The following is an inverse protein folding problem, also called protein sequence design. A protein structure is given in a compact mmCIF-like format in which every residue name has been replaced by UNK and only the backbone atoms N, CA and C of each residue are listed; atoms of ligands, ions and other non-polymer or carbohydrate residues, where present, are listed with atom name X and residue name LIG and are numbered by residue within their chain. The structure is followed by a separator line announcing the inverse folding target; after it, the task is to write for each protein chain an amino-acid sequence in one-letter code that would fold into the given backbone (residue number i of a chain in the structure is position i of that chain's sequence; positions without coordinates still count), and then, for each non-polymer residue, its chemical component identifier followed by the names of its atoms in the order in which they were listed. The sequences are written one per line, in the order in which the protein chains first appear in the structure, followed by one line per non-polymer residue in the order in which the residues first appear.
data_IF_367317636782
#
_entry.id   IF_367317636782
#
_cell.length_a   1.000
_cell.length_b   1.000
_cell.length_c   1.000
_cell.angle_alpha   90.00
_cell.angle_beta   90.00
_cell.angle_gamma   90.00
#
_symmetry.space_group_name_H-M   'P 1'
#
loop_
_entity.id
_entity.type
_entity.pdbx_description
1 polymer ?
#
# COMPACT_ATOMS: atom_id res chain seq x y z
N UNK A 1 -1.34 -4.66 -8.92
CA UNK A 1 0.01 -4.44 -8.10
C UNK A 1 0.64 -5.17 -6.69
N UNK A 2 1.79 -5.68 -6.76
CA UNK A 2 1.99 -6.16 -5.68
C UNK A 2 2.48 -5.34 -4.73
N UNK A 3 2.34 -5.31 -3.57
CA UNK A 3 3.26 -4.96 -2.30
C UNK A 3 4.58 -6.02 -2.01
N UNK A 4 5.65 -5.62 -2.09
CA UNK A 4 6.38 -6.72 -1.82
C UNK A 4 7.20 -6.81 0.13
N UNK A 5 6.81 -5.16 0.20
CA UNK A 5 7.18 -5.29 1.54
C UNK A 5 6.27 -5.75 2.49
N UNK A 6 5.04 -6.06 2.18
CA UNK A 6 4.16 -6.93 3.72
C UNK A 6 4.83 -8.08 3.26
N UNK A 7 4.82 -8.76 2.28
CA UNK A 7 5.64 -10.09 2.26
C UNK A 7 6.39 -9.85 3.21
N UNK A 8 7.76 -9.20 2.44
CA UNK A 8 9.19 -8.98 3.23
C UNK A 8 8.82 -8.83 4.62
N UNK A 9 7.95 -8.70 5.00
CA UNK A 9 7.75 -7.95 6.86
C UNK A 9 6.94 -9.29 7.17
N UNK A 10 6.13 -10.00 6.52
CA UNK A 10 5.71 -11.43 7.04
C UNK A 10 5.89 -12.55 7.05
N UNK A 11 7.56 -13.10 5.96
CA UNK A 11 7.95 -13.77 5.92
C UNK A 11 9.53 -13.57 6.17
N UNK A 12 10.19 -12.58 5.95
CA UNK A 12 11.37 -12.64 6.34
C UNK A 12 11.90 -11.74 7.93
N UNK A 13 11.31 -10.49 7.60
CA UNK A 13 11.64 -10.05 8.98
C UNK A 13 11.54 -10.28 10.41
N UNK A 14 10.03 -11.05 10.20
CA UNK A 14 9.12 -11.31 11.33
C UNK A 14 9.34 -12.67 11.37
N UNK A 15 9.73 -13.57 10.86
CA UNK A 15 9.70 -15.11 10.29
C UNK A 15 11.03 -15.77 10.45
N UNK A 16 11.56 -15.17 9.09
CA UNK A 16 12.74 -15.95 8.91
C UNK A 16 14.25 -15.07 10.36
N UNK A 17 13.82 -14.22 10.49
CA UNK A 17 14.70 -13.64 11.33
C UNK A 17 14.52 -14.00 13.00
N UNK A 18 13.32 -13.62 13.31
CA UNK A 18 12.81 -13.85 14.13
C UNK A 18 13.01 -15.23 14.91
N UNK A 19 12.62 -16.24 14.04
CA UNK A 19 12.94 -17.48 14.09
C UNK A 19 14.67 -17.42 14.64
N UNK A 20 15.58 -17.08 13.87
CA UNK A 20 16.92 -17.06 13.84
C UNK A 20 17.23 -16.63 15.15
N UNK A 21 16.48 -15.22 15.45
CA UNK A 21 16.94 -14.55 17.11
C UNK A 21 16.66 -15.51 18.06
N UNK A 22 15.26 -16.24 18.16
CA UNK A 22 14.55 -16.84 18.98
C UNK A 22 16.13 -18.08 19.43
N UNK A 23 16.26 -19.15 18.63
CA UNK A 23 17.43 -19.80 18.13
C UNK A 23 18.55 -19.52 18.89
N UNK A 24 19.40 -17.83 19.05
CA UNK A 24 20.44 -17.30 19.45
C UNK A 24 20.16 -17.49 20.73
N UNK A 25 18.91 -17.66 21.50
CA UNK A 25 18.69 -17.15 22.85
C UNK A 25 18.09 -16.12 22.68
N UNK A 26 17.91 -15.25 22.11
CA UNK A 26 16.91 -13.67 22.11
C UNK A 26 15.90 -14.12 22.96
N UNK A 27 15.17 -12.84 24.22
CA UNK A 27 13.88 -13.07 24.16
C UNK A 27 12.61 -12.24 23.39
N UNK A 28 13.49 -11.23 22.43
CA UNK A 28 12.63 -10.39 21.69
C UNK A 28 13.44 -9.66 20.53
N UNK A 29 13.32 -9.62 19.36
CA UNK A 29 13.83 -8.91 18.31
C UNK A 29 13.44 -7.20 18.28
N UNK A 30 14.32 -6.16 18.39
CA UNK A 30 13.66 -4.97 17.95
C UNK A 30 14.29 -4.91 16.15
N UNK A 31 13.30 -3.55 15.90
CA UNK A 31 13.38 -2.94 15.01
C UNK A 31 12.97 -1.73 14.19
N UNK A 32 13.61 -1.14 13.53
CA UNK A 32 13.16 0.58 13.16
C UNK A 32 12.07 0.96 12.80
N UNK A 33 10.92 -0.18 12.33
CA UNK A 33 9.89 0.57 11.95
C UNK A 33 9.18 0.99 13.06
N UNK A 34 8.25 2.20 12.15
CA UNK A 34 7.43 3.38 13.04
C UNK A 34 6.06 2.56 13.28
N UNK A 35 5.77 1.80 14.00
CA UNK A 35 4.58 1.38 14.73
C UNK A 35 4.95 1.05 15.97
N UNK A 36 3.89 1.08 16.99
CA UNK A 36 4.20 0.55 18.36
C UNK A 36 3.49 -0.55 18.64
N UNK A 37 3.44 -1.08 19.67
CA UNK A 37 3.18 -2.54 20.51
C UNK A 37 2.55 -2.38 21.64
N UNK A 38 1.48 -3.12 21.88
CA UNK A 38 0.68 -2.81 23.38
C UNK A 38 0.59 -4.30 23.87
N UNK A 39 0.67 -4.50 25.33
CA UNK A 39 -0.01 -6.00 26.08
C UNK A 39 -1.25 -4.97 25.94
N UNK A 40 -2.55 -5.37 25.95
CA UNK A 40 -3.66 -5.25 26.36
C UNK A 40 -4.17 -5.51 27.07
N UNK A 41 -4.22 -5.28 28.76
CA UNK A 41 -4.74 -6.02 29.74
C UNK A 41 -6.19 -6.69 30.16
N UNK A 42 -6.98 -5.90 29.51
CA UNK A 42 -8.16 -6.44 29.38
C UNK A 42 -8.63 -7.79 28.44
N UNK A 43 -7.84 -7.80 27.26
CA UNK A 43 -7.90 -8.93 26.45
C UNK A 43 -6.95 -10.07 26.41
N UNK A 44 -5.85 -9.64 27.47
CA UNK A 44 -4.38 -10.42 27.60
C UNK A 44 -3.66 -10.32 26.06
N UNK A 45 -3.98 -9.54 25.07
CA UNK A 45 -3.92 -10.01 23.81
C UNK A 45 -2.86 -8.61 23.20
N UNK A 46 -1.76 -8.96 22.41
CA UNK A 46 -1.24 -7.67 21.67
C UNK A 46 -1.53 -7.03 20.67
N UNK A 47 -1.49 -5.94 20.90
CA UNK A 47 -1.85 -4.33 19.60
C UNK A 47 -0.84 -4.36 18.68
N UNK A 48 -0.81 -4.11 17.52
CA UNK A 48 -0.45 -3.42 16.26
C UNK A 48 -0.81 -1.95 16.50
N UNK A 49 0.29 -0.95 16.99
CA UNK A 49 -0.77 0.49 16.93
C UNK A 49 -0.09 1.19 15.78
N UNK A 50 -0.24 2.09 14.90
CA UNK A 50 0.04 3.32 14.12
C UNK A 50 1.37 3.87 15.20
N UNK A 51 2.20 4.21 14.50
CA UNK A 51 3.42 4.92 15.14
C UNK A 51 3.28 6.42 15.18
N UNK A 52 3.33 7.00 16.20
CA UNK A 52 2.92 8.78 16.82
C UNK A 52 3.29 9.17 15.74
N UNK A 53 4.56 9.49 15.08
CA UNK A 53 4.31 10.17 13.52
C UNK A 53 3.77 9.68 12.50
N UNK A 54 2.82 10.69 12.02
CA UNK A 54 1.41 10.22 10.99
C UNK A 54 2.36 10.16 9.58
N UNK A 55 2.87 10.84 9.82
CA UNK A 55 3.91 10.39 7.97
C UNK A 55 4.76 9.52 7.60
N UNK A 56 5.49 8.83 9.17
CA UNK A 56 6.30 7.58 8.79
C UNK A 56 5.49 6.45 9.69
N UNK A 57 4.43 6.52 10.20
CA UNK A 57 3.64 5.33 10.59
C UNK A 57 3.61 3.98 9.45
N UNK A 58 4.36 2.91 10.02
CA UNK A 58 4.65 1.87 9.29
C UNK A 58 3.86 0.75 9.21
N UNK A 59 2.87 0.56 10.49
CA UNK A 59 1.57 -0.07 10.51
C UNK A 59 1.31 -0.83 9.40
N UNK A 60 0.90 -0.22 8.33
CA UNK A 60 0.06 -0.49 6.89
C UNK A 60 1.34 -1.54 6.50
N UNK A 61 2.46 -1.42 6.60
CA UNK A 61 3.50 -2.98 5.92
C UNK A 61 3.60 -3.80 7.38
N UNK A 62 2.88 -3.47 8.33
CA UNK A 62 2.62 -4.86 9.36
C UNK A 62 1.66 -5.65 9.54
N UNK A 63 0.50 -5.21 9.13
CA UNK A 63 -0.40 -5.49 9.48
C UNK A 63 -0.92 -7.22 9.20
N UNK A 64 0.10 -8.02 8.80
CA UNK A 64 0.18 -9.49 8.60
C UNK A 64 0.47 -9.92 10.07
N UNK A 65 1.53 -9.07 10.88
CA UNK A 65 1.52 -9.63 12.00
C UNK A 65 1.10 -10.42 12.78
N UNK A 66 1.23 -11.44 13.15
CA UNK A 66 0.43 -12.13 14.52
C UNK A 66 0.88 -12.56 16.13
N UNK A 67 0.03 -12.81 16.71
CA UNK A 67 0.34 -12.61 18.47
C UNK A 67 1.42 -12.89 18.65
N UNK A 68 2.36 -13.85 18.04
CA UNK A 68 3.42 -14.71 18.37
C UNK A 68 4.62 -14.02 18.18
N UNK A 69 4.44 -13.08 16.75
CA UNK A 69 5.15 -12.41 16.30
C UNK A 69 5.22 -10.90 17.25
N UNK A 70 4.36 -10.49 17.46
CA UNK A 70 4.38 -9.56 18.69
C UNK A 70 4.75 -9.25 19.20
N UNK A 71 4.54 -10.58 20.48
CA UNK A 71 4.57 -10.43 21.68
C UNK A 71 6.15 -10.43 21.62
N UNK A 72 6.71 -10.82 20.66
CA UNK A 72 8.64 -10.99 20.20
C UNK A 72 9.19 -9.84 19.93
N UNK A 73 8.43 -8.65 19.63
CA UNK A 73 9.05 -7.54 18.67
C UNK A 73 8.55 -6.29 19.52
N UNK A 74 9.93 -5.45 19.74
CA UNK A 74 9.44 -3.97 20.10
C UNK A 74 9.99 -3.14 18.80
N UNK A 75 8.89 -2.13 19.28
CA UNK A 75 9.33 -0.64 17.95
C UNK A 75 9.83 0.47 18.70
N UNK A 76 11.05 0.67 18.82
CA UNK A 76 11.73 1.54 19.84
C UNK A 76 11.48 2.92 19.33
N UNK A 77 11.18 3.33 18.29
CA UNK A 77 11.06 4.43 17.37
C UNK A 77 9.33 4.84 16.87
N UNK A 78 8.59 3.80 17.38
CA UNK A 78 7.43 4.23 17.36
C UNK A 78 6.59 5.05 18.15
N UNK A 79 7.67 5.09 19.23
CA UNK A 79 6.74 6.48 20.21
C UNK A 79 7.55 7.71 19.91
N UNK A 80 8.10 7.92 18.81
CA UNK A 80 9.06 9.30 18.48
C UNK A 80 8.72 9.64 16.99
N UNK A 81 8.89 11.23 16.95
CA UNK A 81 8.74 11.84 15.65
C UNK A 81 10.10 11.60 14.86
N UNK A 82 9.68 11.58 14.11
CA UNK A 82 11.67 11.00 12.97
C UNK A 82 12.69 12.19 13.30
N UNK A 83 11.88 13.12 13.29
CA UNK A 83 12.68 14.69 13.65
C UNK A 83 13.79 14.15 15.00
N UNK A 84 12.65 13.66 15.85
CA UNK A 84 13.47 13.51 17.50
C UNK A 84 14.44 12.30 17.45
N UNK A 85 14.12 11.41 16.21
CA UNK A 85 15.33 10.14 16.14
C UNK A 85 16.33 10.13 15.55
N UNK A 86 16.47 11.76 14.85
CA UNK A 86 17.51 12.79 13.97
C UNK A 86 18.27 13.33 15.27
N UNK A 87 17.63 13.77 16.04
CA UNK A 87 17.97 14.72 16.91
C UNK A 87 18.85 13.57 17.88
N UNK A 88 18.88 12.51 18.29
CA UNK A 88 19.23 11.67 19.52
C UNK A 88 20.25 11.19 18.56
N UNK A 89 20.04 10.62 17.23
CA UNK A 89 21.05 10.13 16.24
C UNK A 89 22.19 11.16 16.35
N UNK A 90 22.25 12.46 15.99
CA UNK A 90 23.30 13.67 15.53
C UNK A 90 23.79 13.42 17.38
N UNK A 91 23.33 13.98 18.05
CA UNK A 91 23.79 14.36 19.81
C UNK A 91 24.55 12.87 19.88
N UNK A 92 24.13 11.91 20.14
CA UNK A 92 25.01 10.19 20.62
C UNK A 92 26.22 10.08 19.17
N UNK A 93 26.14 11.23 17.94
CA UNK A 93 27.17 10.55 17.80
C UNK A 93 27.29 9.62 16.28
N UNK A 94 25.71 9.22 15.95
CA UNK A 94 25.68 7.99 14.94
C UNK A 94 26.03 8.23 13.77
N UNK A 95 27.28 7.76 12.76
CA UNK A 95 28.02 7.47 11.61
C UNK A 95 26.59 7.39 10.35
N UNK A 96 25.44 6.97 10.85
CA UNK A 96 24.45 7.39 10.20
C UNK A 96 23.67 8.35 10.51
N UNK A 97 23.90 9.28 11.27
CA UNK A 97 22.32 10.15 11.62
C UNK A 97 22.10 10.90 10.86
N UNK A 98 22.58 11.33 9.44
CA UNK A 98 22.50 12.21 8.59
C UNK A 98 22.21 11.73 7.04
N UNK A 99 22.51 10.09 7.34
CA UNK A 99 22.06 9.32 5.85
C UNK A 99 20.35 9.61 5.75
N UNK A 100 20.10 9.82 4.45
CA UNK A 100 18.97 10.20 3.88
C UNK A 100 18.05 8.41 3.69
N UNK A 101 16.52 8.47 4.48
CA UNK A 101 15.48 7.12 4.06
C UNK A 101 15.77 6.80 3.12
N UNK A 102 15.79 5.22 2.96
CA UNK A 102 15.83 4.37 2.33
C UNK A 102 14.54 4.67 0.92
N UNK A 103 14.50 4.76 -0.07
CA UNK A 103 13.46 4.59 -1.02
C UNK A 103 13.45 3.66 -1.73
N UNK A 104 12.52 3.41 -2.54
CA UNK A 104 11.99 2.13 -3.50
C UNK A 104 11.64 0.53 -2.33
N UNK A 105 12.02 -0.29 -2.84
CA UNK A 105 11.33 -2.09 -2.63
C UNK A 105 12.67 -2.10 -1.39
N UNK A 106 12.17 -3.04 -0.07
CA UNK A 106 12.68 -3.79 0.73
C UNK A 106 14.10 -4.11 0.14
N UNK A 107 15.06 -4.45 0.70
CA UNK A 107 16.43 -5.28 -0.20
C UNK A 107 16.94 -5.09 -1.73
N UNK A 108 16.10 -4.22 -1.87
CA UNK A 108 16.49 -4.17 -3.33
C UNK A 108 17.54 -3.02 -3.55
N UNK A 109 16.89 -1.97 -2.83
CA UNK A 109 17.63 -0.36 -2.96
C UNK A 109 17.11 0.18 -4.05
N UNK A 110 17.13 1.57 -4.48
CA UNK A 110 16.76 2.61 -4.86
C UNK A 110 17.22 1.97 -6.51
N UNK A 111 16.76 1.24 -7.47
CA UNK A 111 16.99 1.21 -9.28
C UNK A 111 15.47 1.87 -9.63
N UNK A 112 15.56 2.05 -11.12
CA UNK A 112 15.07 2.37 -11.68
C UNK A 112 14.28 1.06 -11.98
N UNK A 113 12.78 1.35 -11.53
CA UNK A 113 11.66 -0.32 -11.49
C UNK A 113 11.26 -0.61 -12.59
N UNK A 114 11.40 0.20 -13.83
CA UNK A 114 10.72 -0.46 -15.14
C UNK A 114 11.97 -1.37 -15.90
N UNK A 115 13.15 -0.90 -15.57
CA UNK A 115 14.86 -1.72 -16.08
C UNK A 115 14.98 -2.69 -14.88
N UNK A 116 14.45 -2.72 -13.89
CA UNK A 116 14.60 -3.79 -12.63
C UNK A 116 13.76 -4.91 -12.95
N UNK A 117 12.43 -4.54 -13.77
CA UNK A 117 11.17 -5.65 -13.79
C UNK A 117 11.67 -6.34 -15.24
N UNK A 118 11.89 -5.49 -16.34
CA UNK A 118 11.90 -6.06 -17.55
C UNK A 118 13.33 -7.44 -17.57
N UNK A 119 14.11 -7.22 -16.31
CA UNK A 119 14.80 -8.66 -16.29
C UNK A 119 14.15 -9.78 -16.23
N UNK A 120 12.67 -9.57 -15.59
CA UNK A 120 11.94 -10.92 -15.22
C UNK A 120 10.41 -10.97 -15.85
N UNK A 121 10.22 -10.11 -16.54
CA UNK A 121 8.80 -9.94 -17.01
C UNK A 121 8.99 -9.40 -18.51
N UNK A 122 8.60 -10.07 -19.42
CA UNK A 122 8.36 -10.01 -21.20
C UNK A 122 7.84 -8.67 -21.13
N UNK A 123 8.29 -7.92 -22.10
CA UNK A 123 7.30 -6.43 -22.46
C UNK A 123 6.20 -7.22 -23.81
N UNK A 124 5.49 -7.18 -23.77
CA UNK A 124 3.74 -6.84 -24.10
C UNK A 124 3.19 -5.42 -24.44
N UNK A 125 3.55 -5.05 -25.89
CA UNK A 125 3.21 -3.99 -25.86
C UNK A 125 1.60 -3.86 -26.57
N UNK A 126 1.11 -2.62 -26.19
CA UNK A 126 -0.59 -2.96 -26.50
C UNK A 126 -0.94 -1.27 -26.47
N UNK A 127 -2.11 -1.66 -27.05
CA UNK A 127 -2.92 0.07 -26.98
C UNK A 127 -3.40 0.98 -25.78
N UNK A 128 -2.86 1.74 -26.03
CA UNK A 128 -3.57 2.93 -24.96
C UNK A 128 -5.43 3.09 -25.11
N UNK A 129 -5.76 3.33 -24.37
CA UNK A 129 -7.33 3.59 -24.84
C UNK A 129 -7.87 4.97 -24.10
N UNK A 130 -8.53 5.66 -24.50
CA UNK A 130 -9.45 6.52 -23.79
C UNK A 130 -10.83 5.67 -22.96
N UNK A 131 -11.85 6.28 -22.50
CA UNK A 131 -12.46 5.83 -21.95
C UNK A 131 -14.10 5.85 -23.22
N UNK A 132 -13.97 6.58 -24.66
CA UNK A 132 -14.34 6.64 -25.84
C UNK A 132 -13.65 5.45 -26.66
N UNK A 133 -12.86 4.54 -25.99
CA UNK A 133 -12.41 3.49 -27.17
C UNK A 133 -11.74 4.07 -28.09
N UNK A 134 -11.24 5.12 -28.02
CA UNK A 134 -9.64 6.30 -29.24
C UNK A 134 -8.97 5.36 -28.66
N UNK A 135 -7.95 4.97 -29.58
CA UNK A 135 -6.68 4.65 -29.30
C UNK A 135 -5.58 5.86 -29.16
N UNK A 136 -5.23 6.61 -27.99
CA UNK A 136 -4.36 7.60 -27.48
C UNK A 136 -2.67 7.54 -27.42
N UNK A 137 -2.79 5.95 -27.58
CA UNK A 137 -1.03 5.95 -27.37
C UNK A 137 -0.88 4.30 -27.71
N UNK A 138 0.58 3.89 -27.16
CA UNK A 138 0.66 2.53 -26.82
C UNK A 138 1.40 2.13 -25.71
N UNK A 139 1.40 1.59 -25.37
CA UNK A 139 2.20 1.17 -23.62
C UNK A 139 3.16 -0.29 -23.58
N UNK A 140 3.96 -0.27 -23.03
CA UNK A 140 5.14 -1.13 -22.89
C UNK A 140 5.02 -2.24 -22.31
N UNK A 141 3.69 -2.69 -22.24
CA UNK A 141 3.06 -3.77 -21.17
C UNK A 141 2.66 -3.54 -20.10
N UNK A 142 1.51 -4.05 -19.12
CA UNK A 142 0.46 -3.56 -18.51
C UNK A 142 1.38 -3.74 -16.98
N UNK A 143 2.03 -4.56 -16.79
CA UNK A 143 2.45 -4.45 -15.67
C UNK A 143 3.68 -3.73 -15.10
N UNK A 144 4.19 -2.57 -16.03
CA UNK A 144 4.09 -1.33 -15.96
C UNK A 144 3.88 -0.32 -15.12
N UNK A 145 2.48 0.09 -15.19
CA UNK A 145 1.80 0.67 -14.56
C UNK A 145 1.06 0.46 -13.34
N UNK A 146 -0.03 1.35 -12.86
CA UNK A 146 -0.71 0.39 -11.62
C UNK A 146 -2.19 1.82 -11.33
N UNK A 147 -3.26 1.29 -11.70
CA UNK A 147 -4.23 2.89 -11.28
C UNK A 147 -4.37 3.47 -10.49
N UNK A 148 -4.21 4.79 -11.16
CA UNK A 148 -4.46 6.22 -10.60
C UNK A 148 -2.74 6.67 -11.06
N UNK A 149 -2.16 5.70 -11.89
CA UNK A 149 -0.46 6.56 -12.56
C UNK A 149 -0.97 7.33 -13.42
N UNK A 150 -0.34 8.51 -13.03
CA UNK A 150 -0.42 9.79 -14.06
C UNK A 150 1.00 9.93 -15.21
N UNK A 151 2.08 9.64 -14.53
CA UNK A 151 3.59 9.85 -15.11
C UNK A 151 3.83 8.36 -16.05
N UNK A 152 4.42 8.77 -17.16
CA UNK A 152 5.06 7.67 -17.84
C UNK A 152 4.00 6.87 -18.96
N UNK A 153 2.85 7.71 -19.21
CA UNK A 153 1.77 7.11 -20.35
C UNK A 153 2.40 7.66 -21.19
N UNK A 154 3.53 8.46 -21.79
CA UNK A 154 3.24 9.47 -23.26
C UNK A 154 2.74 9.80 -23.66
N UNK A 155 1.31 10.08 -23.19
CA UNK A 155 0.01 10.64 -23.74
C UNK A 155 0.65 12.14 -24.11
N UNK A 156 0.72 12.53 -25.32
CA UNK A 156 0.87 14.00 -25.09
C UNK A 156 -0.14 14.83 -25.92
N UNK A 157 -0.65 15.81 -25.60
CA UNK A 157 -1.80 16.81 -26.16
C UNK A 157 -2.86 16.01 -27.38
N UNK A 158 -3.24 15.33 -27.07
CA UNK A 158 -4.82 14.32 -27.98
C UNK A 158 -5.83 16.05 -28.28
N UNK A 159 -5.54 16.13 -29.60
CA UNK A 159 -6.33 17.66 -29.86
C UNK A 159 -7.55 16.39 -30.43
N UNK A 160 -8.78 16.58 -30.46
CA UNK A 160 -9.91 16.10 -31.28
C UNK A 160 -9.52 17.23 -32.89
N UNK A 161 -9.78 16.85 -33.75
CA UNK A 161 -9.56 17.31 -34.60
C UNK A 161 -10.56 18.53 -35.04
N UNK A 162 -10.24 19.35 -35.23
CA UNK A 162 -11.18 20.76 -35.13
C UNK A 162 -11.00 21.63 -34.27
N UNK A 163 -10.23 21.83 -32.79
CA UNK A 163 -9.91 22.96 -32.22
C UNK A 163 -9.04 23.75 -32.52
N UNK A 164 -9.19 24.85 -32.22
CA UNK A 164 -8.14 26.20 -32.66
C UNK A 164 -7.02 26.48 -31.70
N UNK A 165 -5.96 26.95 -31.55
CA UNK A 165 -4.93 26.58 -30.67
C UNK A 165 -5.66 27.82 -29.49
N UNK A 166 -6.06 27.56 -28.36
CA UNK A 166 -6.49 28.65 -27.09
C UNK A 166 -7.04 28.01 -26.30
N UNK A 167 -8.10 26.61 -26.19
CA UNK A 167 -8.94 26.97 -24.76
C UNK A 167 -9.73 25.58 -24.67
N UNK A 168 -8.83 24.47 -24.33
CA UNK A 168 -9.10 23.36 -23.79
C UNK A 168 -8.69 22.39 -22.67
N UNK A 169 -9.43 22.32 -21.64
CA UNK A 169 -9.17 21.48 -20.41
C UNK A 169 -8.38 20.71 -20.67
N UNK A 170 -6.76 20.98 -20.20
CA UNK A 170 -5.18 20.47 -19.82
C UNK A 170 -5.51 19.51 -19.05
N UNK A 171 -6.64 18.81 -18.47
CA UNK A 171 -7.03 18.00 -17.32
C UNK A 171 -5.90 16.35 -17.67
N UNK A 172 -5.03 16.19 -16.67
CA UNK A 172 -4.22 14.92 -16.53
C UNK A 172 -4.89 14.29 -17.46
N UNK A 173 -4.05 12.74 -17.67
CA UNK A 173 -4.36 11.45 -17.92
C UNK A 173 -4.05 10.71 -16.38
N UNK A 174 -4.66 9.47 -16.46
CA UNK A 174 -4.74 8.93 -15.22
C UNK A 174 -4.91 7.10 -15.74
N UNK A 175 -4.27 6.20 -15.67
CA UNK A 175 -4.33 4.78 -15.59
C UNK A 175 -5.83 4.43 -15.02
N UNK A 176 -6.70 4.48 -15.52
CA UNK A 176 -8.16 3.80 -14.85
C UNK A 176 -8.51 2.40 -14.91
N UNK A 177 -8.16 1.60 -15.56
CA UNK A 177 -8.18 0.21 -15.73
C UNK A 177 -6.79 -0.49 -16.88
N UNK A 178 -7.25 -1.91 -16.66
CA UNK A 178 -5.98 -2.92 -17.55
C UNK A 178 -6.54 -4.05 -17.41
N UNK A 179 -7.06 -4.01 -19.25
CA UNK A 179 -7.73 -5.20 -19.77
C UNK A 179 -6.66 -5.87 -20.36
N UNK A 180 -6.57 -7.21 -19.42
CA UNK A 180 -5.53 -8.20 -19.32
C UNK A 180 -6.04 -9.24 -20.62
N UNK A 181 -7.08 -9.27 -21.13
CA UNK A 181 -7.69 -10.27 -22.24
C UNK A 181 -7.55 -9.77 -23.69
N UNK A 182 -7.85 -8.24 -23.93
CA UNK A 182 -7.41 -7.33 -24.82
C UNK A 182 -6.13 -7.00 -24.82
N UNK A 183 -4.97 -6.88 -23.66
CA UNK A 183 -3.86 -6.39 -23.73
C UNK A 183 -3.86 -4.78 -23.47
N UNK A 184 -5.17 -4.11 -23.07
CA UNK A 184 -5.39 -2.84 -23.63
C UNK A 184 -5.23 -2.07 -22.60
N UNK A 185 -4.87 -1.09 -22.25
CA UNK A 185 -4.52 0.24 -20.95
C UNK A 185 -5.72 1.20 -21.30
N UNK A 186 -6.51 1.44 -20.18
CA UNK A 186 -7.65 2.32 -20.29
C UNK A 186 -6.92 3.64 -18.84
N UNK A 187 -7.32 4.71 -19.84
CA UNK A 187 -7.01 6.15 -19.43
C UNK A 187 -8.23 6.68 -19.49
N UNK A 188 -8.17 8.20 -18.33
CA UNK A 188 -9.14 9.04 -18.44
C UNK A 188 -8.34 10.13 -17.71
N UNK A 189 -9.28 11.33 -18.26
CA UNK A 189 -9.15 12.62 -17.87
C UNK A 189 -9.22 13.55 -16.39
N UNK A 190 -8.39 13.99 -15.74
CA UNK A 190 -9.35 14.24 -14.54
C UNK A 190 -9.20 13.38 -13.07
N UNK A 191 -8.92 13.68 -12.27
CA UNK A 191 -8.32 13.00 -10.69
C UNK A 191 -9.78 12.38 -10.53
N UNK A 192 -10.70 13.07 -10.27
CA UNK A 192 -12.30 12.90 -9.92
C UNK A 192 -13.05 11.81 -10.92
N UNK A 193 -12.37 11.65 -11.74
CA UNK A 193 -13.14 10.77 -13.38
C UNK A 193 -13.90 9.20 -12.60
N UNK A 194 -14.67 9.05 -12.70
CA UNK A 194 -15.62 7.95 -12.12
C UNK A 194 -15.17 6.69 -12.23
N UNK A 195 -14.54 6.41 -13.23
CA UNK A 195 -13.70 5.04 -13.22
C UNK A 195 -12.34 5.03 -12.41
N UNK A 196 -12.06 6.01 -11.80
CA UNK A 196 -11.19 6.09 -10.36
C UNK A 196 -11.71 5.89 -9.09
N UNK A 197 -13.05 6.16 -9.32
CA UNK A 197 -13.70 5.92 -8.25
C UNK A 197 -14.18 4.91 -7.55
N UNK A 198 -13.84 4.28 -6.47
CA UNK A 198 -14.58 3.02 -5.81
C UNK A 198 -15.12 3.32 -4.51
N UNK A 199 -16.27 2.96 -4.69
CA UNK A 199 -17.88 3.07 -3.05
C UNK A 199 -17.20 1.74 -2.40
N UNK A 200 -16.33 0.82 -3.32
CA UNK A 200 -16.40 -0.78 -2.55
C UNK A 200 -15.01 -0.99 -3.05
N UNK A 201 -14.47 -2.16 -1.92
CA UNK A 201 -13.57 -2.66 -2.39
C UNK A 201 -13.64 -4.50 -1.63
N UNK A 202 -12.92 -5.51 -2.26
CA UNK A 202 -13.17 -6.64 -1.85
C UNK A 202 -11.91 -7.19 -1.64
N UNK A 203 -12.02 -7.45 -0.38
CA UNK A 203 -10.06 -8.10 -0.38
C UNK A 203 -10.20 -9.65 0.47
N UNK A 204 -9.11 -10.49 -0.46
CA UNK A 204 -9.00 -11.70 0.01
C UNK A 204 -7.77 -11.76 0.95
N UNK A 205 -7.28 -12.96 1.53
CA UNK A 205 -6.06 -13.43 2.13
C UNK A 205 -6.00 -12.47 3.33
N UNK A 206 -7.22 -12.55 4.21
CA UNK A 206 -7.65 -11.49 5.48
C UNK A 206 -6.58 -12.03 6.33
N UNK A 207 -5.63 -11.60 7.07
CA UNK A 207 -5.07 -11.60 8.32
C UNK A 207 -5.42 -10.92 9.52
N UNK A 208 -5.35 -11.18 10.28
CA UNK A 208 -6.08 -9.98 11.78
C UNK A 208 -5.02 -10.39 12.38
N UNK A 209 -4.47 -9.37 13.31
CA UNK A 209 -3.31 -8.93 14.06
C UNK A 209 -3.84 -9.64 15.28
N UNK A 210 -5.14 -9.86 15.65
CA UNK A 210 -5.52 -10.47 17.11
C UNK A 210 -6.38 -11.99 16.34
N UNK A 211 -5.62 -12.89 15.46
CA UNK A 211 -6.08 -13.84 15.35
C UNK A 211 -7.32 -14.30 14.75
N UNK A 212 -8.84 -13.52 14.79
CA UNK A 212 -9.92 -13.54 14.44
C UNK A 212 -10.32 -12.15 13.90
N UNK A 213 -11.20 -12.11 13.05
CA UNK A 213 -11.59 -10.87 12.00
C UNK A 213 -12.42 -10.21 13.26
N UNK A 214 -12.28 -9.14 13.12
CA UNK A 214 -13.10 -8.07 13.89
C UNK A 214 -14.45 -8.25 13.40
N UNK A 215 -15.82 -8.10 14.42
CA UNK A 215 -16.97 -7.76 14.14
C UNK A 215 -17.55 -6.71 13.07
N UNK A 216 -18.49 -6.81 12.72
CA UNK A 216 -18.94 -6.09 11.26
C UNK A 216 -18.95 -4.64 11.98
N UNK A 217 -18.84 -3.93 11.31
CA UNK A 217 -19.08 -2.26 12.31
C UNK A 217 -18.28 -1.28 11.75
N UNK A 218 -17.95 0.12 11.85
CA UNK A 218 -17.62 1.03 11.28
C UNK A 218 -16.02 1.02 11.90
N UNK A 219 -15.17 1.51 10.63
CA UNK A 219 -13.96 1.22 10.95
C UNK A 219 -12.82 2.25 10.08
N UNK A 220 -11.52 2.81 10.15
CA UNK A 220 -10.50 3.46 9.05
C UNK A 220 -10.40 2.35 8.35
N UNK A 221 -9.87 2.57 7.06
CA UNK A 221 -9.02 1.93 6.20
C UNK A 221 -8.07 2.67 5.20
N UNK A 222 -7.34 1.97 5.41
CA UNK A 222 -6.24 2.08 4.06
C UNK A 222 -5.91 1.23 2.85
N UNK A 223 -6.17 2.12 1.68
CA UNK A 223 -6.11 0.81 0.47
C UNK A 223 -4.61 1.27 -0.04
N UNK A 224 -3.95 1.84 0.15
CA UNK A 224 -2.39 2.47 -0.41
C UNK A 224 -1.36 3.01 1.12
N UNK A 225 -0.62 2.68 1.13
CA UNK A 225 0.24 3.87 2.48
C UNK A 225 0.49 5.14 1.88
N UNK A 226 0.26 6.01 3.19
CA UNK A 226 0.29 6.90 3.58
C UNK A 226 -1.01 7.46 2.52
N UNK A 227 -2.03 7.23 2.61
CA UNK A 227 -3.44 7.73 2.19
C UNK A 227 -4.07 7.75 3.84
N UNK A 228 -4.61 8.59 3.90
CA UNK A 228 -5.58 9.51 5.25
C UNK A 228 -6.60 7.65 5.13
N UNK A 229 -7.28 7.11 6.45
CA UNK A 229 -7.81 6.70 7.33
C UNK A 229 -9.13 6.85 6.50
N UNK A 230 -9.68 6.54 5.79
CA UNK A 230 -11.06 6.32 4.89
C UNK A 230 -12.17 5.85 5.74
N UNK A 231 -13.05 6.10 6.36
CA UNK A 231 -14.22 5.61 6.92
C UNK A 231 -14.51 4.33 6.36
N UNK A 232 -15.17 3.18 6.44
CA UNK A 232 -15.64 2.27 6.36
C UNK A 232 -16.53 1.52 6.95
N UNK A 233 -17.72 0.38 6.43
CA UNK A 233 -18.09 0.15 6.67
C UNK A 233 -17.22 -1.64 6.36
N UNK A 234 -17.01 -2.63 7.45
CA UNK A 234 -16.62 -3.68 6.93
C UNK A 234 -17.98 -4.62 7.36
N UNK A 235 -17.65 -5.69 6.52
CA UNK A 235 -18.70 -6.68 5.91
C UNK A 235 -17.84 -8.15 5.98
N UNK A 236 -17.95 -8.98 6.66
CA UNK A 236 -17.18 -9.97 5.88
C UNK A 236 -17.71 -10.99 5.41
N UNK A 237 -16.81 -11.24 4.55
CA UNK A 237 -16.79 -12.22 3.29
C UNK A 237 -17.06 -13.69 3.59
N UNK A 238 -16.98 -15.19 2.59
CA UNK A 238 -16.64 -16.01 2.64
C UNK A 238 -15.20 -16.53 2.16
N UNK A 239 -14.53 -17.91 2.71
CA UNK A 239 -13.21 -18.20 2.84
C UNK A 239 -12.15 -16.80 2.93
N UNK A 240 -12.46 -16.35 4.30
CA UNK A 240 -11.15 -15.00 4.64
C UNK A 240 -11.40 -13.93 3.95
N UNK A 241 -12.60 -13.76 2.95
CA UNK A 241 -12.34 -12.57 2.38
C UNK A 241 -13.16 -11.50 3.11
N UNK A 242 -12.82 -10.44 2.61
CA UNK A 242 -13.64 -9.32 3.56
C UNK A 242 -14.22 -8.00 2.55
N UNK A 243 -14.94 -7.40 2.86
CA UNK A 243 -15.74 -6.20 1.91
C UNK A 243 -15.58 -5.46 2.74
N UNK A 244 -15.53 -3.63 2.57
CA UNK A 244 -15.13 -2.54 3.06
C UNK A 244 -16.09 -1.57 1.95
N UNK A 245 -17.14 -0.86 2.55
CA UNK A 245 -18.31 0.28 1.75
C UNK A 245 -17.57 1.42 2.61
N UNK A 246 -17.48 1.97 1.30
CA UNK A 246 -17.34 3.35 2.04
C UNK A 246 -18.18 4.62 1.29
N UNK A 247 -18.45 5.71 2.41
CA UNK A 247 -19.51 6.30 2.18
C UNK A 247 -19.38 7.59 0.94
N UNK A 248 -17.77 7.89 0.97
CA UNK A 248 -16.99 8.90 -0.14
C UNK A 248 -15.89 7.62 -0.53
N UNK A 249 -15.96 7.58 -2.28
CA UNK A 249 -15.71 6.97 -2.72
C UNK A 249 -13.73 6.71 -2.76
N UNK A 250 -13.64 5.70 -2.76
CA UNK A 250 -11.77 5.65 -2.38
C UNK A 250 -10.85 5.63 -4.16
N UNK A 251 -10.18 6.41 -4.50
CA UNK A 251 -9.23 6.87 -5.18
C UNK A 251 -8.47 5.84 -5.27
N UNK A 252 -8.36 5.04 -7.18
CA UNK A 252 -7.47 4.61 -7.30
C UNK A 252 -7.17 3.52 -6.92
N UNK A 253 -8.00 2.73 -6.04
CA UNK A 253 -8.41 1.35 -5.16
C UNK A 253 -7.49 0.12 -6.38
N UNK A 254 -6.96 -0.46 -6.16
CA UNK A 254 -5.73 -0.68 -6.61
C UNK A 254 -5.68 -2.55 -6.32
N UNK A 255 -5.65 -3.45 -7.09
CA UNK A 255 -5.79 -5.20 -7.08
C UNK A 255 -4.24 -5.53 -6.94
N UNK A 256 -4.16 -6.50 -5.80
CA UNK A 256 -3.06 -6.76 -5.32
C UNK A 256 -2.05 -5.69 -3.83
N UNK A 257 -2.65 -4.22 -4.42
CA UNK A 257 -2.62 -3.55 -2.83
C UNK A 257 -2.96 -4.32 -2.07
N UNK A 258 -2.95 -4.12 -0.40
CA UNK A 258 -3.25 -4.25 0.74
C UNK A 258 -4.30 -3.22 0.85
N UNK A 259 -5.72 -3.94 1.45
CA UNK A 259 -6.80 -3.24 2.50
C UNK A 259 -6.27 -3.13 3.89
N UNK A 260 -6.02 -2.46 4.76
CA UNK A 260 -5.76 -2.55 5.94
C UNK A 260 -6.72 -1.94 6.71
N UNK A 261 -7.51 -2.59 7.79
CA UNK A 261 -8.10 -2.17 8.63
C UNK A 261 -7.76 -1.42 10.40
N UNK A 262 -8.08 -0.58 10.64
CA UNK A 262 -8.19 0.77 11.96
C UNK A 262 -9.49 0.79 12.93
N UNK A 263 -8.79 0.74 13.71
CA UNK A 263 -9.78 0.95 14.98
C UNK A 263 -9.01 2.30 15.42
N UNK A 264 -9.20 3.78 15.26
CA UNK A 264 -8.55 4.44 15.98
C UNK A 264 -6.99 4.34 15.70
N UNK A 265 -6.09 4.02 16.44
CA UNK A 265 -5.09 3.80 16.41
C UNK A 265 -4.36 2.38 16.49
N UNK A 266 -5.49 1.03 16.52
CA UNK A 266 -4.82 -0.11 16.34
C UNK A 266 -5.14 -0.16 15.07
N UNK A 267 -3.87 -1.50 14.45
CA UNK A 267 -4.22 -2.00 13.23
C UNK A 267 -4.81 -3.45 13.85
N UNK A 268 -6.08 -3.58 13.08
CA UNK A 268 -6.99 -4.74 13.22
C UNK A 268 -6.21 -5.86 12.30
N UNK A 269 -5.60 -5.70 11.51
CA UNK A 269 -5.13 -6.07 10.36
C UNK A 269 -5.61 -6.09 9.04
N UNK A 270 -5.74 -6.89 7.64
CA UNK A 270 -5.88 -6.66 6.53
C UNK A 270 -5.66 -7.73 5.61
N UNK A 271 -5.84 -7.37 4.23
CA UNK A 271 -6.21 -8.40 2.89
C UNK A 271 -5.50 -7.86 2.00
N UNK A 272 -5.59 -9.12 0.87
CA UNK A 272 -4.98 -8.37 -0.27
C UNK A 272 -6.04 -7.77 -1.63
N UNK A 273 -6.29 -6.49 -1.74
CA UNK A 273 -7.51 -6.16 -2.55
C UNK A 273 -7.68 -7.42 -4.31
N UNK A 274 -8.40 -8.03 -3.90
CA UNK A 274 -8.39 -8.78 -5.31
C UNK A 274 -9.65 -7.84 -6.11
N UNK A 275 -10.59 -7.25 -5.92
CA UNK A 275 -11.41 -5.81 -6.72
C UNK A 275 -11.95 -5.39 -6.13
N UNK A 276 -12.14 -3.69 -6.84
CA UNK A 276 -13.20 -2.32 -6.37
C UNK A 276 -14.05 -2.13 -7.10
N UNK A 277 -15.18 -2.13 -6.64
CA UNK A 277 -16.55 -1.71 -7.69
C UNK A 277 -16.70 0.06 -7.74
#
# INVERSE_FOLDING_TARGET
TPNPDVLCNAEIKFKAFLDHAMRLGAEKIATGHYARVRLNESTGRHELLKGLDPAKDQSYFLHRLNQQQLSKTLFPVGELHKTEVRRIADEIGLPNAKKKDSTGICFIGERPFREFLNRYISKEPGPIRDERGRQVGEHQGLSFYTLGQRQGLGIGGVKPKGEQRGAGDHAPWFVARKDVASNTLWVVQGHDHPWLLSPVLVADDASWVAGSAPAAGRYGAKSRYRQADAGCALDQGVDGAFRLDFAEPQWAVTPGQSAVLYDGEVCLGGGVIARAE
#
